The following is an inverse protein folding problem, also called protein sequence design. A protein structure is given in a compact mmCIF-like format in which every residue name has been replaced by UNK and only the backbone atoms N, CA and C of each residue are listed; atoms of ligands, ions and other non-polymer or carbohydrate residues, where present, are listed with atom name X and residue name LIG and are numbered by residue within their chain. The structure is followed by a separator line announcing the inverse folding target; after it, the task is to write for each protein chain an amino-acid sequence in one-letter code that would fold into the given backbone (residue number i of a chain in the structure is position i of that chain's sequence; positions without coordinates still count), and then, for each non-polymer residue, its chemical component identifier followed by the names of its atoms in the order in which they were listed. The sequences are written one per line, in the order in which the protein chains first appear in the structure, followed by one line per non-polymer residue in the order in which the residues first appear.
data_IF_659171335774
#
_entry.id   IF_659171335774
#
_cell.length_a   1.000
_cell.length_b   1.000
_cell.length_c   1.000
_cell.angle_alpha   90.00
_cell.angle_beta   90.00
_cell.angle_gamma   90.00
#
_symmetry.space_group_name_H-M   'P 1'
#
loop_
_entity.id
_entity.type
_entity.pdbx_description
1 polymer ?
#
# COMPACT_ATOMS: atom_id res chain seq x y z
N UNK A 1 26.26 -52.23 -6.70
CA UNK A 1 26.20 -50.64 -6.16
C UNK A 1 25.69 -51.06 -4.65
N UNK A 2 25.52 -50.79 -3.63
CA UNK A 2 24.95 -50.66 -2.79
C UNK A 2 23.42 -50.21 -2.31
N UNK A 3 22.40 -51.24 -2.29
CA UNK A 3 21.45 -49.97 -1.89
C UNK A 3 21.28 -48.97 -0.92
N UNK A 4 21.93 -48.81 -0.44
CA UNK A 4 22.07 -47.53 0.62
C UNK A 4 22.30 -46.45 -0.04
N UNK A 5 23.48 -46.41 -0.71
CA UNK A 5 24.06 -45.32 -2.03
C UNK A 5 22.82 -44.93 -3.21
N UNK A 6 22.48 -45.69 -3.55
CA UNK A 6 21.13 -45.51 -4.54
C UNK A 6 19.91 -44.63 -3.79
N UNK A 7 19.50 -45.39 -2.86
CA UNK A 7 18.62 -44.36 -1.79
C UNK A 7 18.48 -43.09 -1.62
N UNK A 8 20.20 -42.83 -0.83
CA UNK A 8 20.54 -41.62 -0.93
C UNK A 8 20.82 -40.63 -2.48
N UNK A 9 21.27 -41.38 -3.47
CA UNK A 9 21.20 -40.45 -4.35
C UNK A 9 19.57 -39.94 -4.91
N UNK A 10 18.85 -40.89 -4.79
CA UNK A 10 17.29 -40.92 -5.18
C UNK A 10 17.08 -39.71 -4.61
N UNK A 11 17.31 -40.15 -2.86
CA UNK A 11 16.04 -38.79 -2.08
C UNK A 11 17.30 -37.44 -2.15
N UNK A 12 18.18 -37.33 -2.66
CA UNK A 12 19.04 -36.07 -2.82
C UNK A 12 18.59 -35.29 -4.32
N UNK A 13 18.40 -36.01 -5.37
CA UNK A 13 17.63 -36.01 -6.88
C UNK A 13 16.45 -35.64 -6.24
N UNK A 14 15.51 -36.32 -5.49
CA UNK A 14 14.34 -36.02 -5.75
C UNK A 14 13.82 -34.84 -4.68
N UNK A 15 14.69 -34.26 -3.50
CA UNK A 15 15.31 -33.13 -2.71
C UNK A 15 15.15 -31.95 -3.37
N UNK A 16 16.13 -32.10 -4.44
CA UNK A 16 16.42 -30.76 -5.26
C UNK A 16 15.26 -30.64 -6.31
N UNK A 17 14.54 -31.48 -7.05
CA UNK A 17 13.57 -30.95 -7.88
C UNK A 17 12.09 -31.03 -6.59
N UNK A 18 11.99 -30.84 -5.69
CA UNK A 18 10.95 -30.44 -5.11
C UNK A 18 11.13 -29.28 -4.50
N UNK A 19 12.44 -28.92 -4.10
CA UNK A 19 12.67 -27.31 -4.07
C UNK A 19 12.19 -26.37 -5.20
N UNK A 20 13.10 -26.86 -6.12
CA UNK A 20 12.97 -26.13 -7.25
C UNK A 20 11.40 -26.24 -7.98
N UNK A 21 10.45 -26.82 -7.57
CA UNK A 21 9.11 -27.17 -8.43
C UNK A 21 8.33 -26.00 -7.23
N UNK A 22 8.65 -25.57 -5.85
CA UNK A 22 7.89 -25.12 -5.01
C UNK A 22 8.60 -23.49 -4.95
N UNK A 23 9.41 -23.91 -5.54
CA UNK A 23 10.40 -22.41 -5.64
C UNK A 23 9.37 -21.67 -7.27
N UNK A 24 9.49 -22.12 -8.15
CA UNK A 24 8.37 -21.99 -8.82
C UNK A 24 6.93 -21.40 -8.57
N UNK A 25 6.54 -22.62 -7.94
CA UNK A 25 4.77 -22.09 -7.23
C UNK A 25 5.17 -20.69 -6.54
N UNK A 26 5.60 -20.66 -5.72
CA UNK A 26 5.94 -19.78 -4.48
C UNK A 26 6.37 -18.51 -5.74
N UNK A 27 7.05 -18.27 -6.38
CA UNK A 27 7.49 -17.04 -7.58
C UNK A 27 6.05 -16.32 -8.28
N UNK A 28 5.42 -17.89 -8.63
CA UNK A 28 4.02 -17.51 -9.17
C UNK A 28 2.88 -17.03 -8.43
N UNK A 29 2.52 -17.54 -7.15
CA UNK A 29 2.05 -16.84 -6.15
C UNK A 29 2.63 -15.65 -5.32
N UNK A 30 3.49 -14.85 -5.90
CA UNK A 30 4.08 -13.54 -5.06
C UNK A 30 4.14 -12.99 -6.56
N UNK A 31 3.93 -13.12 -7.38
CA UNK A 31 3.61 -12.11 -8.73
C UNK A 31 2.08 -11.97 -8.90
N UNK A 32 1.22 -12.57 -8.04
CA UNK A 32 0.03 -12.39 -8.39
C UNK A 32 -0.22 -11.82 -7.24
N UNK A 33 0.35 -11.85 -5.65
CA UNK A 33 -0.04 -10.76 -5.08
C UNK A 33 0.68 -9.37 -5.35
N UNK A 34 1.87 -8.91 -5.88
CA UNK A 34 2.33 -7.65 -6.41
C UNK A 34 1.13 -6.92 -7.29
N UNK A 35 0.39 -7.86 -7.81
CA UNK A 35 -0.46 -7.43 -8.64
C UNK A 35 -1.59 -6.76 -8.38
N UNK A 36 -2.04 -7.52 -7.04
CA UNK A 36 -3.20 -6.87 -6.09
C UNK A 36 -2.80 -6.24 -5.07
N UNK A 37 -1.52 -5.78 -4.85
CA UNK A 37 -1.07 -4.21 -4.51
C UNK A 37 -1.28 -3.59 -5.06
N UNK A 38 -0.82 -3.53 -6.58
CA UNK A 38 -0.92 -1.77 -7.52
C UNK A 38 -2.55 -1.60 -7.35
N UNK A 39 -3.31 -2.65 -7.79
CA UNK A 39 -5.10 -2.32 -7.73
C UNK A 39 -5.42 -2.04 -6.59
N UNK A 40 -4.86 -2.22 -5.09
CA UNK A 40 -5.44 -1.77 -3.88
C UNK A 40 -4.58 -0.03 -3.91
N UNK A 41 -3.48 -0.12 -4.53
CA UNK A 41 -3.07 1.92 -4.59
C UNK A 41 -4.39 2.12 -5.46
N UNK A 42 -4.32 1.83 -6.30
CA UNK A 42 -5.38 2.73 -7.37
C UNK A 42 -6.39 2.55 -6.44
N UNK A 43 -7.59 1.77 -5.84
CA UNK A 43 -8.35 1.72 -5.29
C UNK A 43 -8.32 3.22 -4.32
N UNK A 44 -7.32 2.85 -3.14
CA UNK A 44 -6.90 4.20 -1.97
C UNK A 44 -6.47 5.15 -3.30
N UNK A 45 -6.07 6.03 -3.92
CA UNK A 45 -6.13 7.04 -4.41
C UNK A 45 -7.58 7.53 -5.00
N UNK A 46 -8.11 6.65 -5.40
CA UNK A 46 -9.82 7.20 -5.57
C UNK A 46 -10.23 7.95 -4.58
N UNK A 47 -10.73 7.03 -3.34
CA UNK A 47 -10.80 7.16 -2.02
C UNK A 47 -10.05 8.64 -1.64
N UNK A 48 -8.97 9.18 -1.95
CA UNK A 48 -8.44 9.95 -0.93
C UNK A 48 -8.88 10.90 -2.09
N UNK A 49 -8.70 10.95 -3.28
CA UNK A 49 -9.19 11.89 -4.32
C UNK A 49 -10.72 12.77 -3.88
N UNK A 50 -11.84 11.55 -3.27
CA UNK A 50 -13.75 11.75 -2.68
C UNK A 50 -13.43 12.74 -1.45
N UNK A 51 -12.38 12.37 -0.50
CA UNK A 51 -11.94 12.67 0.54
C UNK A 51 -11.50 14.43 0.75
N UNK A 52 -10.84 14.44 -0.39
CA UNK A 52 -10.04 15.95 -1.01
C UNK A 52 -11.27 16.78 -1.16
N UNK A 53 -12.23 16.20 -2.22
CA UNK A 53 -13.01 16.76 -2.56
C UNK A 53 -14.13 17.04 -1.81
N UNK A 54 -14.64 16.54 -1.07
CA UNK A 54 -15.06 16.68 0.54
C UNK A 54 -14.77 17.69 1.61
N UNK A 55 -13.47 17.65 1.83
CA UNK A 55 -13.16 18.64 2.47
C UNK A 55 -12.79 20.31 1.92
N UNK A 56 -12.28 19.98 0.48
CA UNK A 56 -12.70 21.04 -0.82
C UNK A 56 -13.95 21.93 0.21
N UNK A 57 -14.92 20.99 -0.04
CA UNK A 57 -16.46 21.59 -0.33
C UNK A 57 -16.75 22.10 1.33
N UNK A 58 -16.49 21.69 2.31
CA UNK A 58 -16.35 21.63 3.71
C UNK A 58 -15.97 23.18 4.04
N UNK A 59 -14.90 23.56 3.57
CA UNK A 59 -13.82 24.14 3.40
C UNK A 59 -14.22 25.87 2.41
N UNK A 60 -15.18 25.76 1.54
CA UNK A 60 -15.97 26.50 1.06
C UNK A 60 -17.45 27.13 1.69
N UNK A 61 -18.18 25.95 2.19
CA UNK A 61 -18.93 26.30 3.01
C UNK A 61 -18.40 27.21 4.17
N UNK A 62 -17.64 26.52 5.11
CA UNK A 62 -17.23 27.50 6.22
C UNK A 62 -16.26 28.75 5.52
N UNK A 63 -16.24 29.40 4.85
CA UNK A 63 -15.56 30.49 4.25
C UNK A 63 -16.95 31.22 4.37
N UNK A 64 -18.07 30.82 3.56
CA UNK A 64 -19.33 31.05 3.77
C UNK A 64 -20.19 31.91 4.72
N UNK A 65 -20.22 30.27 5.89
CA UNK A 65 -20.76 30.60 6.87
C UNK A 65 -19.87 31.94 7.86
N UNK A 66 -18.31 32.07 7.51
CA UNK A 66 -17.74 33.23 8.53
C UNK A 66 -17.89 34.24 7.37
N UNK A 67 -18.68 34.54 6.65
CA UNK A 67 -18.98 35.70 6.43
C UNK A 67 -20.14 36.84 7.16
N UNK A 68 -20.87 35.53 7.74
CA UNK A 68 -21.99 35.88 8.52
C UNK A 68 -21.79 36.00 9.90
N UNK A 69 -20.48 34.88 10.29
CA UNK A 69 -20.30 34.54 11.70
C UNK A 69 -19.39 34.46 12.08
N UNK A 70 -18.51 35.02 12.65
CA UNK A 70 -17.61 34.83 13.67
C UNK A 70 -17.39 33.65 14.72
N UNK A 71 -16.97 32.43 14.26
CA UNK A 71 -16.47 31.21 15.08
C UNK A 71 -15.59 31.95 15.25
N UNK A 72 -14.96 31.80 16.88
CA UNK A 72 -13.98 31.70 17.58
C UNK A 72 -13.12 30.07 17.22
N UNK A 73 -11.56 30.17 16.36
CA UNK A 73 -11.21 29.04 16.62
C UNK A 73 -10.87 28.06 18.40
N UNK A 74 -11.76 27.41 18.57
CA UNK A 74 -11.67 26.47 20.15
C UNK A 74 -10.95 25.52 19.88
N UNK A 75 -9.60 26.36 19.72
CA UNK A 75 -8.80 24.82 20.79
C UNK A 75 -8.34 23.40 20.19
N UNK A 76 -8.39 22.97 19.01
CA UNK A 76 -8.43 22.04 18.06
C UNK A 76 -6.95 21.76 18.06
N UNK A 77 -6.09 21.14 17.23
CA UNK A 77 -4.78 20.80 17.48
C UNK A 77 -3.94 21.61 15.80
N UNK A 78 -3.22 22.57 15.70
CA UNK A 78 -2.99 22.94 14.82
C UNK A 78 -2.39 22.57 13.44
N UNK A 79 -3.05 23.12 12.48
CA UNK A 79 -2.44 22.78 11.24
C UNK A 79 -1.28 22.36 10.79
N UNK A 80 -0.97 22.14 10.21
CA UNK A 80 0.27 21.12 9.78
C UNK A 80 1.11 22.53 9.06
N UNK A 81 2.13 22.69 8.93
CA UNK A 81 2.37 24.02 8.55
C UNK A 81 3.30 24.33 6.79
N UNK A 82 2.19 25.17 6.52
CA UNK A 82 2.31 25.11 5.18
C UNK A 82 3.50 25.42 4.70
N UNK A 83 4.61 24.82 4.17
CA UNK A 83 5.67 24.91 3.86
C UNK A 83 5.62 25.75 2.33
N UNK A 84 5.93 27.00 2.88
CA UNK A 84 6.15 27.92 2.04
C UNK A 84 7.40 27.88 0.78
N UNK A 85 7.65 27.30 -0.22
CA UNK A 85 9.15 27.58 -0.79
C UNK A 85 9.26 29.30 -0.75
N UNK A 86 10.83 28.82 -0.35
CA UNK A 86 11.90 29.88 -0.50
C UNK A 86 13.19 29.49 -1.51
N UNK A 87 12.90 30.27 -2.54
CA UNK A 87 13.79 29.93 -3.77
C UNK A 87 15.02 30.37 -2.83
N UNK A 88 16.20 29.39 -3.40
CA UNK A 88 17.63 30.20 -4.32
C UNK A 88 18.22 28.78 -4.30
#
# INVERSE_FOLDING_TARGET
MSRASQITLATTCFTTISIIAFVHWSQKADKAAMHAGVIRDYEQQRVKRERQADFEMQRELEQEYRKFQTVSDGGGPAAPPQQGGTGR
#
